data_IF_658911629045
#
_entry.id   IF_658911629045
#
_cell.length_a   1.000
_cell.length_b   1.000
_cell.length_c   1.000
_cell.angle_alpha   90.00
_cell.angle_beta   90.00
_cell.angle_gamma   90.00
#
_symmetry.space_group_name_H-M   'P 1'
#
loop_
_entity.id
_entity.type
_entity.pdbx_description
1 polymer ?
#
# COMPACT_ATOMS: atom_id res chain seq x y z
N UNK A 1 -17.29 -16.13 -10.60
CA UNK A 1 -17.50 -15.43 -9.38
C UNK A 1 -15.84 -15.18 -8.53
N UNK A 2 -15.57 -14.22 -8.34
CA UNK A 2 -14.12 -13.93 -7.58
C UNK A 2 -14.22 -13.56 -6.11
N UNK A 3 -14.36 -14.25 -5.19
CA UNK A 3 -14.49 -14.38 -3.64
C UNK A 3 -13.03 -13.77 -3.28
N UNK A 4 -13.01 -13.17 -1.85
CA UNK A 4 -12.15 -12.57 -1.49
C UNK A 4 -10.69 -11.75 -2.23
N UNK A 5 -11.13 -11.30 -2.93
CA UNK A 5 -10.59 -10.10 -4.18
C UNK A 5 -10.40 -8.66 -3.56
N UNK A 6 -11.01 -8.14 -4.10
CA UNK A 6 -11.32 -6.66 -4.12
C UNK A 6 -13.27 -6.34 -2.63
N UNK A 7 -13.70 -7.63 -2.93
CA UNK A 7 -14.85 -7.49 -1.82
C UNK A 7 -14.68 -9.24 -1.78
N UNK A 8 -15.39 -9.22 -0.28
CA UNK A 8 -15.57 -11.03 0.42
C UNK A 8 -16.33 -11.48 -0.61
N UNK A 9 -17.40 -10.97 -1.16
CA UNK A 9 -18.48 -11.48 -2.51
C UNK A 9 -18.21 -10.31 -3.34
N UNK A 10 -17.47 -10.93 -5.06
CA UNK A 10 -17.69 -10.44 -6.25
C UNK A 10 -17.79 -11.80 -7.37
N UNK A 11 -17.97 -10.85 -8.12
CA UNK A 11 -17.81 -11.29 -9.77
C UNK A 11 -17.57 -10.20 -10.93
N UNK A 12 -16.88 -11.00 -11.79
CA UNK A 12 -17.07 -10.64 -12.90
C UNK A 12 -18.13 -11.17 -13.69
N UNK A 13 -18.62 -10.67 -15.01
CA UNK A 13 -19.56 -11.33 -15.96
C UNK A 13 -18.74 -10.92 -17.42
N UNK A 14 -19.33 -11.66 -18.17
CA UNK A 14 -19.04 -11.36 -19.64
C UNK A 14 -20.55 -11.19 -20.37
N UNK A 15 -20.76 -9.98 -21.25
CA UNK A 15 -21.95 -10.34 -22.47
C UNK A 15 -21.92 -11.01 -23.56
N UNK A 16 -21.93 -12.13 -24.18
CA UNK A 16 -21.59 -12.16 -24.95
C UNK A 16 -22.56 -11.26 -26.21
N UNK A 17 -23.13 -11.62 -26.48
CA UNK A 17 -24.15 -10.21 -27.30
C UNK A 17 -23.56 -8.72 -28.02
N UNK A 18 -22.79 -8.51 -27.04
CA UNK A 18 -22.17 -7.21 -26.81
C UNK A 18 -20.63 -7.28 -26.56
N UNK A 19 -19.82 -8.86 -26.98
CA UNK A 19 -18.62 -9.03 -26.64
C UNK A 19 -17.90 -8.52 -25.16
N UNK A 20 -18.84 -7.78 -23.86
CA UNK A 20 -18.11 -6.99 -23.17
C UNK A 20 -18.07 -7.62 -21.56
N UNK A 21 -16.93 -7.16 -21.68
CA UNK A 21 -15.90 -8.45 -20.12
C UNK A 21 -16.54 -6.83 -18.83
N UNK A 22 -17.65 -7.37 -18.37
CA UNK A 22 -17.09 -6.11 -17.03
C UNK A 22 -16.26 -7.12 -15.56
N UNK A 23 -15.23 -6.24 -15.51
CA UNK A 23 -14.47 -6.71 -15.05
C UNK A 23 -14.46 -6.51 -12.70
N UNK A 24 -15.85 -6.13 -12.86
CA UNK A 24 -16.22 -5.81 -11.34
C UNK A 24 -15.14 -4.33 -10.62
N UNK A 25 -14.65 -4.53 -9.75
CA UNK A 25 -13.55 -3.83 -9.36
C UNK A 25 -12.25 -4.59 -8.88
N UNK A 26 -12.20 -5.87 -9.52
CA UNK A 26 -11.01 -6.35 -9.86
C UNK A 26 -9.65 -6.25 -10.77
N UNK A 27 -9.97 -5.42 -11.31
CA UNK A 27 -9.44 -4.65 -12.58
C UNK A 27 -9.83 -3.14 -13.36
N UNK A 28 -8.97 -2.14 -12.44
CA UNK A 28 -9.46 -0.48 -12.55
C UNK A 28 -8.22 -0.18 -12.96
N UNK A 29 -8.02 1.01 -13.46
CA UNK A 29 -7.09 1.62 -14.01
C UNK A 29 -6.00 2.54 -12.41
N UNK A 30 -5.99 1.77 -11.40
CA UNK A 30 -4.98 1.94 -10.85
C UNK A 30 -4.30 0.67 -9.85
N UNK A 31 -3.15 0.75 -9.24
CA UNK A 31 -3.15 -0.36 -8.16
C UNK A 31 -4.60 -0.30 -7.24
N UNK A 32 -4.55 -1.26 -6.53
CA UNK A 32 -5.85 -1.30 -5.36
C UNK A 32 -5.39 -1.44 -4.50
N UNK A 33 -6.25 -1.48 -3.19
CA UNK A 33 -5.73 -1.68 -2.07
C UNK A 33 -6.20 -3.27 -1.50
N UNK A 34 -4.69 -3.64 -0.97
CA UNK A 34 -4.61 -5.31 -0.60
C UNK A 34 -5.40 -4.74 0.72
N UNK A 35 -4.48 -3.78 1.41
CA UNK A 35 -5.52 -3.85 2.92
C UNK A 35 -5.73 -2.02 2.58
N UNK A 36 -6.97 -1.47 2.69
CA UNK A 36 -7.20 -0.22 3.22
C UNK A 36 -6.68 0.84 4.25
N UNK A 37 -6.29 1.75 4.51
CA UNK A 37 -5.59 2.48 5.58
C UNK A 37 -6.69 2.60 6.40
N UNK A 38 -8.19 3.07 5.96
CA UNK A 38 -9.21 2.77 6.65
C UNK A 38 -9.39 2.10 8.09
N UNK A 39 -8.68 0.60 7.39
CA UNK A 39 -8.78 -0.21 8.42
C UNK A 39 -10.10 -1.31 7.99
N UNK A 40 -9.33 -2.73 7.45
CA UNK A 40 -10.31 -3.76 6.86
C UNK A 40 -8.97 -4.85 7.42
N UNK A 41 -10.20 -6.38 7.02
CA UNK A 41 -9.21 -7.48 6.91
C UNK A 41 -8.25 -7.75 5.98
N UNK A 42 -7.23 -7.89 5.40
CA UNK A 42 -6.27 -7.84 4.64
C UNK A 42 -6.92 -8.94 3.50
N UNK A 43 -6.65 -8.19 2.12
CA UNK A 43 -7.24 -9.41 1.00
C UNK A 43 -6.28 -10.05 0.38
N UNK A 44 -6.37 -10.62 -0.26
CA UNK A 44 -6.15 -12.12 -0.71
C UNK A 44 -5.57 -11.67 -2.26
N UNK A 45 -4.41 -11.27 -2.04
CA UNK A 45 -3.30 -11.17 -3.39
C UNK A 45 -3.09 -12.09 -4.21
N UNK A 46 -2.64 -13.02 -3.69
CA UNK A 46 -2.69 -14.48 -4.70
C UNK A 46 -4.12 -15.01 -5.23
N UNK A 47 -4.83 -14.94 -4.47
CA UNK A 47 -6.21 -15.32 -4.97
C UNK A 47 -6.84 -14.27 -6.09
N UNK A 48 -6.51 -12.96 -6.02
CA UNK A 48 -6.92 -11.78 -6.56
C UNK A 48 -6.08 -11.84 -8.18
N UNK A 49 -4.58 -12.13 -8.28
CA UNK A 49 -4.10 -12.82 -9.10
C UNK A 49 -4.59 -13.97 -9.85
N UNK A 50 -4.76 -14.66 -9.33
CA UNK A 50 -5.62 -15.80 -10.17
C UNK A 50 -6.62 -16.24 -10.44
N UNK A 51 -8.04 -14.71 -10.08
CA UNK A 51 -8.93 -14.49 -10.79
C UNK A 51 -9.20 -13.56 -12.22
N UNK A 52 -8.01 -12.92 -12.11
CA UNK A 52 -7.09 -12.15 -12.81
C UNK A 52 -7.21 -12.93 -14.01
N UNK A 53 -6.12 -14.13 -14.14
CA UNK A 53 -5.66 -15.21 -15.29
C UNK A 53 -6.61 -15.94 -15.49
N UNK A 54 -7.70 -16.16 -14.59
CA UNK A 54 -8.61 -17.10 -15.19
C UNK A 54 -9.55 -16.43 -16.23
N UNK A 55 -9.87 -15.14 -15.65
CA UNK A 55 -10.93 -13.89 -16.41
C UNK A 55 -10.48 -13.60 -18.23
N UNK A 56 -8.94 -13.81 -17.90
CA UNK A 56 -7.79 -13.50 -18.60
C UNK A 56 -8.23 -14.67 -20.26
N UNK A 57 -8.32 -15.50 -19.09
CA UNK A 57 -8.03 -17.29 -20.14
C UNK A 57 -9.75 -17.54 -20.63
N UNK A 58 -10.26 -16.97 -19.96
CA UNK A 58 -11.64 -17.52 -20.38
C UNK A 58 -12.44 -16.72 -21.09
N UNK A 59 -12.08 -14.88 -21.14
CA UNK A 59 -13.01 -14.12 -21.73
C UNK A 59 -12.30 -12.93 -22.45
N UNK A 60 -10.92 -12.87 -22.14
CA UNK A 60 -10.27 -11.52 -23.36
C UNK A 60 -10.19 -11.63 -24.76
N UNK A 61 -9.97 -13.60 -24.58
CA UNK A 61 -9.91 -13.62 -26.89
C UNK A 61 -11.34 -13.45 -27.18
N UNK A 62 -12.29 -13.17 -26.78
CA UNK A 62 -13.41 -13.11 -26.84
C UNK A 62 -14.13 -11.85 -26.87
N UNK A 63 -13.42 -11.27 -25.90
CA UNK A 63 -14.18 -9.84 -26.00
C UNK A 63 -13.58 -8.19 -26.54
N UNK A 64 -14.81 -7.52 -26.87
CA UNK A 64 -14.15 -6.30 -27.85
C UNK A 64 -13.95 -5.00 -26.78
N UNK A 65 -14.50 -4.98 -25.70
CA UNK A 65 -14.49 -4.13 -24.65
C UNK A 65 -14.03 -5.13 -23.24
N UNK A 66 -13.47 -4.62 -22.26
CA UNK A 66 -13.44 -4.34 -20.93
C UNK A 66 -13.74 -3.39 -20.53
N UNK A 67 -14.20 -3.09 -19.00
CA UNK A 67 -14.83 -2.16 -18.24
C UNK A 67 -14.96 -2.63 -16.97
N UNK A 68 -15.28 -1.46 -15.72
CA UNK A 68 -15.24 -2.09 -14.78
C UNK A 68 -16.29 -0.85 -13.73
N UNK A 69 -16.31 -1.08 -12.66
CA UNK A 69 -17.41 -0.21 -11.42
C UNK A 69 -16.71 1.30 -11.56
N UNK A 70 -15.49 0.87 -11.90
CA UNK A 70 -14.46 2.76 -11.75
C UNK A 70 -13.95 3.13 -13.02
N UNK A 71 -13.44 4.00 -13.30
CA UNK A 71 -12.62 4.59 -14.45
C UNK A 71 -13.37 4.08 -15.66
N UNK A 72 -12.38 4.51 -16.37
CA UNK A 72 -13.00 3.85 -17.82
C UNK A 72 -12.47 2.40 -18.50
N UNK A 73 -13.25 2.23 -20.06
CA UNK A 73 -13.10 1.20 -20.78
C UNK A 73 -11.96 0.50 -21.20
N UNK A 74 -11.36 -0.30 -21.34
CA UNK A 74 -9.98 -0.70 -22.60
C UNK A 74 -10.61 -1.68 -23.57
N UNK A 75 -10.28 -1.30 -25.10
CA UNK A 75 -10.99 -2.01 -25.99
C UNK A 75 -9.97 -2.21 -27.13
N UNK A 76 -10.90 -3.71 -27.57
CA UNK A 76 -9.65 -4.08 -28.22
C UNK A 76 -8.83 -5.37 -28.00
N UNK A 77 -8.96 -7.02 -28.46
CA UNK A 77 -8.91 -7.95 -27.86
C UNK A 77 -7.22 -7.90 -27.14
N UNK A 78 -6.55 -7.23 -27.86
CA UNK A 78 -4.75 -7.59 -27.57
C UNK A 78 -4.22 -6.21 -26.38
N UNK A 79 -5.57 -5.35 -26.53
CA UNK A 79 -5.31 -4.45 -25.45
C UNK A 79 -5.67 -4.71 -24.03
N UNK A 80 -7.13 -5.48 -24.26
CA UNK A 80 -7.64 -5.94 -23.00
C UNK A 80 -6.99 -7.29 -22.45
N UNK A 81 -5.90 -8.18 -23.79
CA UNK A 81 -5.50 -9.29 -23.26
C UNK A 81 -3.98 -8.84 -22.24
N UNK A 82 -3.51 -7.39 -22.59
CA UNK A 82 -2.14 -7.00 -22.32
C UNK A 82 -2.29 -6.74 -20.68
N UNK A 83 -3.38 -5.32 -20.86
CA UNK A 83 -3.68 -5.25 -19.85
C UNK A 83 -4.35 -5.64 -18.44
N UNK A 84 -5.28 -6.79 -18.72
CA UNK A 84 -5.45 -7.98 -17.75
C UNK A 84 -4.20 -8.55 -17.89
N UNK A 85 -3.30 -9.08 -17.84
CA UNK A 85 -2.24 -9.68 -17.99
C UNK A 85 -0.96 -8.99 -16.88
N UNK A 86 -1.13 -7.70 -17.12
CA UNK A 86 -0.33 -6.91 -16.49
C UNK A 86 -0.89 -6.68 -14.89
N UNK A 87 -2.15 -6.95 -15.12
CA UNK A 87 -2.99 -6.45 -13.49
C UNK A 87 -2.69 -7.89 -12.88
N UNK A 88 -2.74 -8.93 -13.21
CA UNK A 88 -2.55 -10.52 -12.57
C UNK A 88 -0.90 -10.51 -12.39
N UNK A 89 -0.49 -9.72 -12.91
CA UNK A 89 1.12 -10.33 -12.80
C UNK A 89 1.50 -9.05 -11.85
N UNK A 90 0.90 -7.83 -11.77
CA UNK A 90 0.93 -6.68 -10.90
C UNK A 90 0.82 -7.81 -9.34
N UNK A 91 -0.11 -7.94 -9.23
CA UNK A 91 -0.89 -8.89 -7.52
C UNK A 91 0.21 -10.04 -7.65
N UNK A 92 0.56 -10.94 -8.36
CA UNK A 92 1.15 -12.44 -8.28
C UNK A 92 2.73 -11.46 -7.87
N UNK A 93 3.22 -10.61 -8.25
CA UNK A 93 4.43 -9.65 -7.98
C UNK A 93 4.54 -9.26 -6.78
N UNK A 94 3.28 -8.68 -6.35
CA UNK A 94 3.43 -8.07 -5.02
C UNK A 94 3.46 -9.00 -4.17
N UNK A 95 2.44 -10.26 -4.11
CA UNK A 95 2.73 -11.51 -3.35
C UNK A 95 3.91 -12.26 -3.40
N UNK A 96 3.86 -12.64 -4.40
CA UNK A 96 5.42 -13.76 -4.41
C UNK A 96 6.79 -13.36 -3.70
N UNK A 97 7.08 -11.71 -4.34
CA UNK A 97 8.35 -11.71 -3.98
C UNK A 97 8.32 -10.57 -2.39
N UNK A 98 7.13 -10.48 -1.97
CA UNK A 98 6.69 -10.23 -0.35
C UNK A 98 7.13 -11.44 -0.01
N UNK A 99 6.49 -12.90 0.12
CA UNK A 99 6.83 -14.01 0.60
C UNK A 99 8.18 -14.19 0.30
N UNK A 100 9.01 -13.55 -0.74
CA UNK A 100 10.36 -14.64 -1.22
C UNK A 100 11.47 -13.45 0.02
N UNK A 101 10.61 -12.60 0.42
CA UNK A 101 11.53 -11.54 1.08
C UNK A 101 11.46 -11.51 2.44
N UNK A 102 10.29 -11.78 2.90
CA UNK A 102 10.07 -12.59 4.27
C UNK A 102 10.99 -13.84 4.20
N UNK A 103 10.59 -14.90 3.48
CA UNK A 103 11.80 -15.71 3.72
C UNK A 103 13.21 -15.80 3.41
N UNK A 104 13.56 -14.05 3.37
CA UNK A 104 15.05 -13.75 3.55
C UNK A 104 15.05 -12.83 4.79
N UNK A 105 14.17 -12.87 5.86
CA UNK A 105 14.25 -12.24 7.30
C UNK A 105 14.23 -10.95 7.36
N UNK A 106 13.29 -10.36 6.04
CA UNK A 106 12.77 -8.99 6.33
C UNK A 106 11.39 -8.96 6.58
N UNK A 107 11.63 -7.53 7.53
CA UNK A 107 10.17 -7.38 8.05
C UNK A 107 9.25 -6.33 7.37
N UNK A 108 8.22 -6.26 7.70
CA UNK A 108 7.10 -5.76 6.23
C UNK A 108 7.63 -4.03 5.93
N UNK A 109 8.22 -3.37 7.21
CA UNK A 109 8.35 -2.04 6.69
C UNK A 109 10.14 -2.40 5.58
N UNK A 110 10.97 -3.25 6.15
CA UNK A 110 12.22 -3.03 5.10
C UNK A 110 12.26 -3.63 4.08
N UNK A 111 10.36 -4.32 3.85
CA UNK A 111 10.27 -4.93 2.32
C UNK A 111 9.88 -3.69 1.78
N UNK A 112 8.60 -2.84 2.53
CA UNK A 112 8.14 -1.83 1.75
C UNK A 112 9.25 -0.49 1.17
N UNK A 113 10.64 -0.92 1.82
CA UNK A 113 11.88 0.32 1.33
C UNK A 113 12.52 -0.35 0.37
N UNK A 114 12.49 -1.64 0.35
CA UNK A 114 13.06 -1.51 -0.58
C UNK A 114 12.47 -2.86 -2.48
N UNK A 115 11.14 -3.39 -2.39
CA UNK A 115 10.59 -3.25 -2.93
C UNK A 115 10.82 -2.35 -4.57
N UNK A 116 10.58 -3.56 -5.45
CA UNK A 116 10.99 -2.66 -6.98
C UNK A 116 9.89 -3.32 -7.84
N UNK A 117 9.12 -2.73 -8.56
CA UNK A 117 7.99 -3.15 -8.81
C UNK A 117 9.26 -3.20 -10.42
N UNK A 118 8.87 -5.06 -11.56
CA UNK A 118 9.94 -4.79 -13.00
C UNK A 118 9.27 -3.57 -13.54
N UNK A 119 10.48 -3.28 -14.86
CA UNK A 119 10.19 -1.67 -15.17
C UNK A 119 9.13 -2.25 -16.47
N UNK A 120 8.57 -3.23 -16.73
CA UNK A 120 7.34 -3.35 -17.79
C UNK A 120 6.07 -2.20 -16.44
N UNK A 121 5.56 -3.16 -15.72
CA UNK A 121 4.66 -2.50 -14.26
C UNK A 121 4.73 -1.07 -14.07
N UNK A 122 6.09 -0.78 -13.65
CA UNK A 122 6.65 0.52 -13.35
C UNK A 122 5.87 1.45 -14.65
N UNK A 123 5.97 1.39 -15.74
CA UNK A 123 5.75 2.11 -16.79
C UNK A 123 3.99 1.89 -16.87
N UNK A 124 3.08 0.75 -16.67
CA UNK A 124 2.04 0.13 -16.86
C UNK A 124 1.04 1.26 -16.16
N UNK A 125 0.67 2.41 -16.85
CA UNK A 125 -0.32 3.70 -15.92
C UNK A 125 -1.09 3.06 -15.15
N UNK A 126 -2.21 1.64 -15.14
CA UNK A 126 -3.29 0.83 -14.66
C UNK A 126 -2.31 0.64 -13.55
N UNK A 127 -1.03 0.46 -13.20
CA UNK A 127 -0.52 -0.13 -12.24
C UNK A 127 -0.06 1.03 -11.38
N UNK A 128 -0.41 1.93 -11.11
CA UNK A 128 0.30 3.04 -10.51
C UNK A 128 -0.44 3.30 -9.25
N UNK A 129 0.20 3.59 -8.43
CA UNK A 129 -0.30 3.32 -6.60
C UNK A 129 -0.99 5.18 -6.82
N UNK A 130 -2.27 5.16 -7.15
CA UNK A 130 -3.39 5.88 -7.11
C UNK A 130 -4.21 5.94 -5.80
N UNK A 131 -4.87 4.68 -5.44
CA UNK A 131 -5.83 4.17 -4.48
C UNK A 131 -4.96 3.39 -3.23
N UNK A 132 -4.60 2.28 -3.97
CA UNK A 132 -3.84 1.33 -3.28
C UNK A 132 -2.17 1.74 -3.30
N UNK A 133 -1.24 1.34 -3.22
CA UNK A 133 0.88 1.75 -2.94
C UNK A 133 1.28 0.78 -2.85
N UNK A 134 2.42 0.39 -3.64
CA UNK A 134 3.46 -0.95 -3.33
C UNK A 134 3.70 -0.87 -1.68
N UNK A 135 4.16 0.48 -1.14
CA UNK A 135 4.43 0.24 0.16
C UNK A 135 3.22 -0.11 0.95
N UNK A 136 2.80 0.20 1.38
CA UNK A 136 1.47 -0.39 2.15
C UNK A 136 1.08 -1.45 1.48
N UNK A 137 0.96 -1.68 0.43
CA UNK A 137 -0.30 -3.61 -0.31
C UNK A 137 1.29 -4.52 0.39
N UNK A 138 2.56 -4.38 0.25
CA UNK A 138 3.54 -5.18 0.76
C UNK A 138 3.76 -5.52 2.17
N UNK A 139 3.73 -4.31 3.20
CA UNK A 139 3.42 -4.44 4.13
C UNK A 139 2.09 -5.38 4.77
N UNK A 140 0.64 -5.01 3.92
CA UNK A 140 -0.64 -6.03 3.95
C UNK A 140 -0.29 -7.15 3.84
N UNK A 141 0.74 -7.89 3.19
CA UNK A 141 0.96 -8.96 2.51
C UNK A 141 1.67 -9.88 3.35
N UNK A 142 2.59 -8.69 4.45
CA UNK A 142 3.46 -9.47 5.38
C UNK A 142 2.67 -9.49 6.33
N UNK A 143 1.43 -8.73 6.99
CA UNK A 143 0.43 -8.83 8.13
C UNK A 143 -0.41 -9.92 8.06
N UNK A 144 -0.92 -10.07 6.71
CA UNK A 144 -1.47 -11.57 6.34
C UNK A 144 -0.88 -12.61 6.73
N UNK A 145 0.62 -12.95 6.73
CA UNK A 145 1.20 -14.11 6.56
C UNK A 145 2.09 -13.98 7.87
N UNK A 146 2.54 -13.19 8.78
CA UNK A 146 3.45 -12.71 9.82
C UNK A 146 2.35 -12.22 10.95
N UNK A 147 1.39 -11.77 10.88
CA UNK A 147 0.48 -11.13 11.75
C UNK A 147 1.03 -9.76 11.97
N UNK A 148 1.39 -9.10 13.18
CA UNK A 148 1.61 -7.75 13.38
C UNK A 148 2.84 -7.25 14.15
N UNK A 149 3.07 -8.77 14.53
CA UNK A 149 4.56 -8.52 15.04
C UNK A 149 5.78 -9.19 14.37
N UNK A 150 6.90 -8.25 14.39
CA UNK A 150 8.24 -8.37 13.20
C UNK A 150 9.18 -9.76 14.24
N UNK A 151 8.64 -10.12 14.77
CA UNK A 151 10.09 -11.28 15.61
C UNK A 151 10.98 -10.21 16.37
N UNK A 152 11.40 -9.07 16.49
CA UNK A 152 11.84 -8.27 17.84
C UNK A 152 11.13 -8.02 18.77
N UNK A 153 12.08 -8.66 19.79
CA UNK A 153 10.88 -8.88 21.35
C UNK A 153 11.16 -7.34 21.51
N UNK A 154 12.29 -6.44 21.42
CA UNK A 154 11.61 -5.14 22.26
C UNK A 154 10.52 -4.29 21.66
N UNK A 155 9.65 -5.04 20.71
CA UNK A 155 8.19 -4.63 20.07
C UNK A 155 7.48 -5.05 20.32
N UNK A 156 7.42 -6.25 21.03
CA UNK A 156 6.65 -7.59 22.01
C UNK A 156 5.91 -6.86 22.68
N UNK A 157 6.07 -5.53 23.37
CA UNK A 157 5.19 -5.13 24.45
C UNK A 157 5.81 -3.82 24.36
N UNK A 158 5.92 -2.61 23.59
CA UNK A 158 5.67 -1.37 23.63
C UNK A 158 5.12 -0.61 24.23
N UNK A 159 5.41 0.47 25.40
CA UNK A 159 5.39 1.60 26.00
C UNK A 159 3.94 2.49 24.55
N UNK A 160 2.73 2.69 25.35
CA UNK A 160 1.91 3.33 24.25
C UNK A 160 2.19 4.59 24.00
N UNK A 161 2.02 5.18 22.98
CA UNK A 161 2.32 6.59 22.94
C UNK A 161 2.72 7.73 23.37
N UNK A 162 1.63 7.91 24.83
CA UNK A 162 2.19 9.38 25.73
C UNK A 162 3.37 8.49 26.42
N UNK A 163 3.20 7.18 27.08
CA UNK A 163 4.61 6.78 27.50
C UNK A 163 5.95 6.84 27.17
N UNK A 164 5.58 6.26 25.78
CA UNK A 164 7.14 6.40 25.00
C UNK A 164 7.62 7.49 24.39
N UNK A 165 6.41 8.70 24.25
CA UNK A 165 7.02 10.36 23.79
C UNK A 165 7.71 10.82 25.10
N UNK A 166 7.12 10.71 25.91
CA UNK A 166 7.53 11.22 27.56
C UNK A 166 8.84 10.87 27.82
N UNK A 167 9.20 9.88 27.52
CA UNK A 167 10.44 8.41 27.53
C UNK A 167 11.39 9.46 26.50
N UNK A 168 11.00 9.42 25.24
CA UNK A 168 12.12 9.67 24.50
C UNK A 168 12.42 10.95 24.10
N UNK A 169 11.78 11.80 24.43
CA UNK A 169 11.29 13.41 25.07
C UNK A 169 12.65 13.91 26.21
N UNK A 170 12.36 12.76 27.24
CA UNK A 170 13.60 13.09 28.30
C UNK A 170 14.76 12.62 28.12
N UNK A 171 14.69 11.55 27.50
CA UNK A 171 16.36 11.21 26.46
C UNK A 171 16.96 12.16 25.96
N UNK A 172 16.14 12.77 24.72
CA UNK A 172 16.50 13.59 23.90
C UNK A 172 17.23 15.22 24.53
N UNK A 173 16.77 15.24 25.69
CA UNK A 173 17.25 16.71 26.62
C UNK A 173 15.98 17.61 26.07
N UNK A 174 14.67 17.79 26.55
CA UNK A 174 13.73 17.94 26.42
C UNK A 174 12.95 18.73 25.19
N UNK A 175 11.68 19.05 25.20
CA UNK A 175 10.73 19.32 23.78
C UNK A 175 11.41 20.29 23.05
N UNK A 176 12.21 21.86 23.44
CA UNK A 176 12.99 22.11 22.76
C UNK A 176 14.39 21.63 22.26
N UNK A 177 14.82 20.37 22.74
CA UNK A 177 16.00 19.71 21.74
C UNK A 177 15.34 19.01 20.99
N UNK A 178 14.34 18.02 20.92
CA UNK A 178 13.62 17.52 20.02
C UNK A 178 13.24 18.21 18.65
N UNK A 179 12.35 19.67 19.10
CA UNK A 179 12.59 20.87 17.56
C UNK A 179 13.53 21.10 17.22
N UNK A 180 14.81 21.49 17.42
CA UNK A 180 15.94 21.75 17.22
C UNK A 180 16.48 20.61 15.98
N UNK A 181 16.17 19.29 17.06
CA UNK A 181 16.70 18.03 16.31
C UNK A 181 16.23 17.99 14.87
N UNK A 182 14.47 18.04 14.99
CA UNK A 182 13.33 17.74 13.93
C UNK A 182 14.12 18.57 12.90
N UNK A 183 14.18 20.01 13.23
CA UNK A 183 14.08 21.23 12.28
C UNK A 183 15.52 20.92 11.77
N UNK A 184 16.74 20.62 11.82
CA UNK A 184 17.71 20.09 11.50
C UNK A 184 17.17 18.88 10.42
N UNK A 185 16.68 17.78 10.64
CA UNK A 185 16.26 16.51 9.69
C UNK A 185 15.24 17.54 8.58
N UNK A 186 14.73 17.85 8.78
CA UNK A 186 13.83 19.14 7.75
C UNK A 186 14.38 19.74 7.24
N UNK A 187 15.69 20.43 7.23
CA UNK A 187 16.51 21.17 6.28
C UNK A 187 17.35 20.22 5.32
N UNK A 188 17.92 18.98 6.36
CA UNK A 188 18.18 17.99 5.39
C UNK A 188 17.12 17.44 4.25
N UNK A 189 15.93 17.90 4.23
CA UNK A 189 15.33 16.68 3.34
C UNK A 189 14.46 15.44 4.05
N UNK A 190 15.04 15.26 5.39
CA UNK A 190 14.45 13.78 5.75
C UNK A 190 13.08 14.31 6.75
N UNK A 191 12.27 14.42 5.77
CA UNK A 191 10.45 14.99 6.70
C UNK A 191 10.04 13.43 7.34
N UNK A 192 10.60 12.33 6.93
CA UNK A 192 9.61 11.05 7.41
C UNK A 192 10.45 11.01 9.07
N UNK A 193 11.72 11.15 9.32
CA UNK A 193 12.32 11.10 10.33
C UNK A 193 12.04 12.64 11.45
N UNK A 194 12.07 13.88 10.41
CA UNK A 194 11.21 14.69 11.48
C UNK A 194 10.11 14.45 11.92
N UNK A 195 9.12 13.76 10.91
CA UNK A 195 7.53 13.10 11.73
C UNK A 195 7.57 12.69 12.59
N UNK A 196 8.59 11.42 13.01
CA UNK A 196 9.16 10.72 13.96
C UNK A 196 9.21 11.41 15.31
N UNK A 197 10.03 11.72 15.17
CA UNK A 197 10.70 13.07 16.32
C UNK A 197 9.52 14.18 16.62
N UNK A 198 8.79 14.66 15.92
CA UNK A 198 7.84 15.47 16.46
C UNK A 198 6.83 15.01 16.80
N UNK A 199 6.38 13.87 16.70
CA UNK A 199 5.20 13.08 17.05
C UNK A 199 5.54 12.47 18.37
N UNK A 200 6.82 12.21 18.54
CA UNK A 200 6.98 11.94 20.20
C UNK A 200 6.83 13.24 20.83
N UNK A 201 7.27 14.19 20.42
CA UNK A 201 7.07 15.56 21.12
C UNK A 201 5.38 15.90 21.55
N UNK A 202 4.88 15.87 20.77
CA UNK A 202 3.26 16.16 20.54
C UNK A 202 2.66 14.86 21.65
N UNK A 203 3.08 13.83 21.46
CA UNK A 203 2.50 12.65 22.54
C UNK A 203 3.08 12.84 23.64
N UNK A 204 4.19 13.18 23.88
CA UNK A 204 4.58 13.75 25.51
C UNK A 204 4.04 14.89 26.03
N UNK A 205 3.44 15.98 25.21
CA UNK A 205 2.68 17.16 25.65
C UNK A 205 1.65 17.32 24.51
N UNK A 206 0.67 17.23 24.88
CA UNK A 206 -0.81 17.83 24.04
C UNK A 206 -0.95 19.31 23.69
N UNK A 207 -0.50 19.70 24.93
CA UNK A 207 -0.30 20.90 25.00
C UNK A 207 0.47 21.94 24.06
N UNK A 208 1.64 21.23 23.26
CA UNK A 208 2.63 21.85 22.75
C UNK A 208 1.92 22.38 21.40
N UNK A 209 1.87 23.60 21.68
CA UNK A 209 1.35 24.19 19.88
C UNK A 209 2.79 24.16 19.43
N UNK A 210 3.75 24.59 19.34
CA UNK A 210 4.85 24.84 18.84
C UNK A 210 5.24 23.62 17.59
N UNK A 211 5.43 22.25 18.45
CA UNK A 211 5.29 20.86 17.83
C UNK A 211 4.31 20.59 17.07
N UNK A 212 3.11 21.15 17.00
CA UNK A 212 1.87 20.01 16.82
C UNK A 212 1.76 21.08 15.10
N UNK A 213 2.29 22.53 15.14
CA UNK A 213 2.86 23.38 14.16
C UNK A 213 3.84 22.67 13.61
N UNK A 214 4.67 22.67 13.71
CA UNK A 214 5.91 22.16 12.93
C UNK A 214 5.43 20.44 12.67
N UNK A 215 5.05 19.70 13.09
CA UNK A 215 4.34 18.68 12.63
C UNK A 215 3.55 18.42 11.34
N UNK A 216 2.58 19.25 11.64
CA UNK A 216 1.65 19.62 10.34
C UNK A 216 2.41 19.91 9.20
N UNK A 217 3.14 20.93 9.07
CA UNK A 217 4.21 21.40 8.17
C UNK A 217 4.95 20.34 7.64
N UNK A 218 5.70 19.31 8.91
CA UNK A 218 6.53 18.00 7.56
C UNK A 218 5.18 17.18 7.38
N UNK A 219 4.03 17.32 7.58
CA UNK A 219 2.90 16.45 7.16
C UNK A 219 2.16 17.34 5.50
N UNK A 220 2.53 18.50 5.57
CA UNK A 220 2.09 18.74 4.30
C UNK A 220 2.91 18.87 3.51
N UNK A 221 4.20 18.64 3.64
CA UNK A 221 5.34 18.30 2.94
C UNK A 221 5.58 17.11 2.21
N UNK A 222 5.33 15.86 2.98
CA UNK A 222 5.06 14.68 2.89
C UNK A 222 3.69 14.53 1.83
N UNK A 223 2.64 15.05 1.90
CA UNK A 223 1.68 14.87 1.58
C UNK A 223 1.52 15.55 -0.10
N UNK A 224 2.78 16.73 -0.35
CA UNK A 224 2.98 16.80 -1.52
C UNK A 224 3.90 16.24 -2.10
N UNK A 225 4.50 15.50 -1.74
CA UNK A 225 5.63 14.58 -2.37
C UNK A 225 4.47 12.64 -2.50
N UNK A 226 3.29 12.84 -1.69
CA UNK A 226 3.18 11.28 -1.98
C UNK A 226 2.49 11.24 -3.59
#
# INVERSE_FOLDING_TARGET
>A
MTPGTEAPSEMNFYIPESKALCMAENATHSLHNILTLRGAVVRDAQAWSSYLDEATVLFANDADVSFASHHWPTWGREAITHYLSEQRDLYAYLHDQTIRMINQDQTGIEIAESFVLPRTLQKAWHAQGYYGSVSHNVRAIYQRYMGWYDANPAHLWEHPPIEAGQSYVACMGGAEAVDRMAQTYVENGDFRFAATLLSHAVFADSENDEAKEALAVVFDKLGHGA
#
